data_IF_899235360545
#
_entry.id   IF_899235360545
#
_cell.length_a   1.000
_cell.length_b   1.000
_cell.length_c   1.000
_cell.angle_alpha   90.00
_cell.angle_beta   90.00
_cell.angle_gamma   90.00
#
_symmetry.space_group_name_H-M   'P 1'
#
loop_
_entity.id
_entity.type
_entity.pdbx_description
1 polymer ?
#
# COMPACT_ATOMS: atom_id res chain seq x y z
N UNK A 1 -5.90 3.22 -9.10
CA UNK A 1 -5.08 2.12 -8.11
C UNK A 1 -5.61 2.59 -6.93
N UNK A 2 -5.01 1.97 -5.96
CA UNK A 2 -4.87 2.24 -4.31
C UNK A 2 -3.76 2.35 -3.59
N UNK A 3 -3.22 3.62 -3.46
CA UNK A 3 -2.42 3.72 -2.14
C UNK A 3 -2.22 3.55 -0.65
N UNK A 4 -1.97 3.03 -0.51
CA UNK A 4 -1.29 2.38 1.07
C UNK A 4 -0.16 2.99 1.40
N UNK A 5 -0.31 3.56 2.67
CA UNK A 5 1.07 4.48 3.16
C UNK A 5 0.54 4.46 4.71
N UNK A 6 1.68 4.87 5.11
CA UNK A 6 1.73 5.42 6.99
C UNK A 6 1.18 6.41 7.11
N UNK A 7 -0.27 6.81 7.86
CA UNK A 7 -0.39 8.08 8.54
C UNK A 7 0.62 9.17 8.33
N UNK A 8 2.17 8.73 9.33
CA UNK A 8 3.45 9.89 9.14
C UNK A 8 3.83 10.53 7.40
N UNK A 9 3.15 9.60 6.48
CA UNK A 9 3.64 10.18 5.64
C UNK A 9 2.23 10.45 4.53
N UNK A 10 1.05 11.34 5.30
CA UNK A 10 0.18 11.03 4.53
C UNK A 10 0.31 12.35 3.99
N UNK A 11 0.86 13.20 4.56
CA UNK A 11 1.14 14.99 3.60
C UNK A 11 1.71 14.70 2.85
N UNK A 12 2.90 14.03 2.96
CA UNK A 12 3.96 14.00 1.62
C UNK A 12 3.06 13.24 0.30
N UNK A 13 2.24 12.09 0.86
CA UNK A 13 1.28 11.22 -0.28
C UNK A 13 0.15 12.37 -1.30
N UNK A 14 -0.23 13.16 -0.04
CA UNK A 14 -1.40 14.19 -0.51
C UNK A 14 -0.70 15.21 -1.42
N UNK A 15 0.58 15.46 -1.52
CA UNK A 15 0.95 16.60 -1.68
C UNK A 15 1.78 16.56 -2.67
N UNK A 16 2.54 15.48 -2.79
CA UNK A 16 3.30 15.16 -3.81
C UNK A 16 3.00 13.49 -4.96
N UNK A 17 2.68 12.82 -4.23
CA UNK A 17 2.04 11.95 -5.00
C UNK A 17 0.64 11.41 -5.68
N UNK A 18 -0.23 11.26 -4.58
CA UNK A 18 -1.31 11.81 -4.83
C UNK A 18 -1.75 13.06 -6.16
N UNK A 19 -1.72 13.97 -5.69
CA UNK A 19 -1.70 15.37 -6.42
C UNK A 19 -1.25 15.08 -7.88
N UNK A 20 0.01 14.69 -8.53
CA UNK A 20 0.79 14.54 -9.55
C UNK A 20 0.16 13.50 -10.36
N UNK A 21 -0.49 12.14 -9.77
CA UNK A 21 -1.27 11.31 -10.33
C UNK A 21 -2.19 11.85 -10.47
N UNK A 22 -3.31 12.41 -9.72
CA UNK A 22 -4.74 12.87 -10.66
C UNK A 22 -4.44 14.30 -11.26
N UNK A 23 -3.61 14.95 -10.89
CA UNK A 23 -3.58 16.18 -11.96
C UNK A 23 -2.83 15.36 -13.90
N UNK A 24 -2.35 14.02 -13.91
CA UNK A 24 -1.60 13.65 -15.08
C UNK A 24 -2.95 13.78 -16.33
N UNK A 25 -2.27 14.10 -17.47
CA UNK A 25 -3.57 13.90 -18.72
C UNK A 25 -3.58 12.76 -19.52
N UNK A 26 -4.35 11.17 -19.04
CA UNK A 26 -5.59 11.58 -18.79
C UNK A 26 -5.10 11.51 -16.97
N UNK A 27 -6.04 12.25 -16.72
CA UNK A 27 -6.08 11.80 -14.92
C UNK A 27 -6.39 10.92 -14.21
N UNK A 28 -5.42 9.36 -13.45
CA UNK A 28 -5.40 8.24 -12.68
C UNK A 28 -6.44 8.67 -11.78
N UNK A 29 -7.40 7.51 -11.45
CA UNK A 29 -8.82 7.21 -10.23
C UNK A 29 -7.79 6.84 -9.27
N UNK A 30 -7.62 7.63 -8.02
CA UNK A 30 -6.58 6.93 -7.07
C UNK A 30 -7.38 6.74 -5.76
N UNK A 31 -6.97 5.78 -4.77
CA UNK A 31 -8.35 5.73 -4.19
C UNK A 31 -6.85 5.48 -2.97
N UNK A 32 -7.21 6.36 -1.36
CA UNK A 32 -6.77 6.10 -0.42
C UNK A 32 -7.28 5.69 1.10
N UNK A 33 -6.79 5.53 1.68
CA UNK A 33 -7.75 4.78 3.07
C UNK A 33 -7.86 6.33 3.64
N UNK A 34 -7.69 7.73 4.06
CA UNK A 34 -8.15 8.61 4.30
C UNK A 34 -9.35 8.92 3.66
N UNK A 35 -9.49 8.76 2.63
CA UNK A 35 -10.67 9.41 1.68
C UNK A 35 -11.91 8.69 1.26
N UNK A 36 -11.33 7.01 0.98
CA UNK A 36 -12.29 6.13 0.70
C UNK A 36 -12.59 5.40 1.31
N UNK A 37 -12.02 4.89 2.21
CA UNK A 37 -12.52 4.06 3.59
C UNK A 37 -14.01 4.30 3.86
N UNK A 38 -14.40 2.97 4.27
CA UNK A 38 -16.27 3.78 4.47
C UNK A 38 -15.75 3.07 6.21
N UNK A 39 -16.23 4.10 7.44
CA UNK A 39 -16.73 4.40 8.57
C UNK A 39 -17.32 2.98 8.71
N UNK A 40 -17.08 2.60 10.16
CA UNK A 40 -17.51 1.16 10.19
C UNK A 40 -17.20 -0.14 9.88
N UNK A 41 -16.36 -0.27 9.25
CA UNK A 41 -15.70 -1.41 8.51
C UNK A 41 -14.81 -1.58 9.11
N UNK A 42 -13.90 -3.01 9.51
CA UNK A 42 -13.02 -3.52 9.88
C UNK A 42 -11.89 -2.82 8.55
N UNK A 43 -10.96 -2.44 9.13
CA UNK A 43 -9.65 -1.87 8.24
C UNK A 43 -9.43 -2.90 7.49
N UNK A 44 -9.29 -4.32 7.89
CA UNK A 44 -8.66 -5.58 6.83
C UNK A 44 -10.11 -5.85 5.57
N UNK A 45 -10.79 -5.50 5.88
CA UNK A 45 -12.22 -5.59 4.84
C UNK A 45 -12.15 -4.44 3.97
N UNK A 46 -11.67 -3.18 4.83
CA UNK A 46 -11.24 -1.77 3.60
C UNK A 46 -10.35 -1.80 2.95
N UNK A 47 -9.22 -2.59 3.29
CA UNK A 47 -8.28 -2.44 2.64
C UNK A 47 -8.00 -3.67 1.46
N UNK A 48 -9.21 -4.85 1.47
CA UNK A 48 -9.00 -6.23 0.50
C UNK A 48 -10.13 -5.07 -0.16
N UNK A 49 -11.71 -4.82 0.23
CA UNK A 49 -11.78 -4.23 -0.95
C UNK A 49 -11.49 -2.89 -2.09
N UNK A 50 -10.44 -2.38 -1.30
CA UNK A 50 -9.70 -0.86 -2.36
C UNK A 50 -8.71 -1.96 -3.15
N UNK A 51 -8.06 -3.10 -2.62
CA UNK A 51 -7.65 -4.07 -3.33
C UNK A 51 -8.45 -4.25 -5.14
N UNK A 52 -9.27 -5.10 -4.58
CA UNK A 52 -10.04 -6.06 -5.56
C UNK A 52 -10.53 -4.97 -6.21
N UNK A 53 -11.15 -3.81 -6.17
CA UNK A 53 -11.28 -2.54 -6.97
C UNK A 53 -10.25 -1.43 -7.86
N UNK A 54 -9.12 -1.92 -7.63
CA UNK A 54 -7.94 -1.41 -8.17
C UNK A 54 -6.68 -2.42 -8.76
N UNK A 55 -6.74 -1.59 -10.16
CA UNK A 55 -5.46 -2.75 -11.18
C UNK A 55 -4.08 -2.64 -10.93
N UNK A 56 -4.15 -1.65 -9.69
CA UNK A 56 -2.63 -1.69 -9.26
C UNK A 56 -2.89 -1.23 -8.16
N UNK A 57 -1.53 -1.74 -6.95
CA UNK A 57 -1.39 -0.86 -5.85
C UNK A 57 -0.45 -0.41 -5.57
N UNK A 58 -0.14 0.14 -4.68
CA UNK A 58 0.94 1.03 -4.23
C UNK A 58 0.97 1.39 -3.02
N UNK A 59 2.42 0.98 -2.55
CA UNK A 59 3.04 0.58 -1.63
C UNK A 59 3.64 1.98 -1.24
N UNK A 60 3.83 2.75 -0.30
CA UNK A 60 4.86 3.90 0.00
C UNK A 60 5.38 3.35 1.00
N UNK A 61 6.83 2.88 0.95
CA UNK A 61 7.41 2.51 1.75
C UNK A 61 8.00 3.39 2.31
N UNK A 62 8.24 3.32 4.16
CA UNK A 62 8.97 3.79 5.21
C UNK A 62 8.91 2.82 6.34
N UNK A 63 10.24 3.08 7.30
CA UNK A 63 9.73 2.65 8.03
C UNK A 63 8.61 2.69 9.42
N UNK A 64 8.28 3.85 8.98
CA UNK A 64 6.88 3.91 9.62
C UNK A 64 5.94 3.04 8.95
N UNK A 65 5.66 3.05 7.60
CA UNK A 65 4.89 2.11 6.90
C UNK A 65 5.15 0.39 7.06
N UNK A 66 6.21 0.11 7.16
CA UNK A 66 7.03 -1.18 7.56
C UNK A 66 6.60 -1.19 9.57
N UNK A 67 6.30 -0.53 9.93
CA UNK A 67 6.03 -0.96 11.45
C UNK A 67 4.70 -0.98 11.72
N UNK A 68 3.90 -0.14 11.52
CA UNK A 68 2.73 -0.16 11.10
C UNK A 68 1.49 -0.57 10.71
N UNK A 69 1.46 -1.05 9.26
CA UNK A 69 0.64 -1.21 8.31
C UNK A 69 0.51 -2.12 7.61
N UNK A 70 2.50 -2.57 7.47
CA UNK A 70 2.59 -3.86 7.02
C UNK A 70 2.81 -4.73 7.38
N UNK A 71 1.92 -4.98 8.62
CA UNK A 71 1.70 -6.39 9.19
C UNK A 71 0.29 -6.79 8.78
N UNK A 72 -0.45 -6.47 8.82
CA UNK A 72 -1.63 -6.38 7.42
C UNK A 72 -1.62 -7.06 6.40
N UNK A 73 -0.65 -6.34 5.51
CA UNK A 73 -0.40 -6.76 4.15
C UNK A 73 0.31 -8.08 4.26
N UNK A 74 1.33 -8.24 5.10
CA UNK A 74 2.20 -9.80 5.41
C UNK A 74 0.67 -10.45 5.76
N UNK A 75 -0.19 -10.55 6.55
CA UNK A 75 -0.97 -11.34 7.17
C UNK A 75 -2.19 -11.56 5.66
N UNK A 76 -2.31 -10.62 5.16
CA UNK A 76 -3.28 -10.86 3.56
C UNK A 76 -3.15 -11.54 2.58
N UNK A 77 -1.51 -11.63 2.74
CA UNK A 77 -1.14 -11.94 1.71
C UNK A 77 -0.77 -13.81 1.94
N UNK A 78 -0.60 -13.57 2.94
CA UNK A 78 0.08 -15.19 3.71
C UNK A 78 -1.12 -15.85 3.37
N UNK A 79 -2.20 -15.66 3.86
CA UNK A 79 -3.60 -15.88 3.79
C UNK A 79 -4.15 -16.37 2.30
N UNK A 80 -3.99 -14.92 1.49
CA UNK A 80 -4.00 -15.27 0.20
C UNK A 80 -2.94 -15.87 -1.22
N UNK A 81 -3.47 -17.07 -1.20
CA UNK A 81 -3.11 -18.37 -2.14
C UNK A 81 -3.61 -17.68 -3.46
N UNK A 82 -5.06 -16.86 -3.91
CA UNK A 82 -6.16 -17.29 -4.83
C UNK A 82 -6.81 -16.05 -5.67
N UNK A 83 -6.21 -14.95 -4.74
CA UNK A 83 -6.72 -13.75 -5.52
C UNK A 83 -5.65 -13.79 -6.63
N UNK A 84 -5.89 -13.29 -7.82
CA UNK A 84 -4.65 -13.27 -8.84
C UNK A 84 -4.22 -11.69 -8.95
N UNK A 85 -3.78 -11.63 -7.80
CA UNK A 85 -2.62 -10.32 -7.73
C UNK A 85 -1.08 -11.36 -8.04
N UNK A 86 -0.94 -10.47 -9.41
CA UNK A 86 0.65 -10.48 -9.65
C UNK A 86 1.32 -9.66 -9.37
N UNK A 87 2.58 -9.81 -8.74
CA UNK A 87 3.43 -9.05 -8.32
C UNK A 87 3.93 -7.79 -9.23
N UNK A 88 3.48 -7.95 -10.47
CA UNK A 88 3.27 -7.14 -11.49
C UNK A 88 2.15 -6.17 -11.44
N UNK A 89 1.29 -6.46 -10.25
CA UNK A 89 0.43 -5.07 -10.43
C UNK A 89 0.50 -4.46 -8.73
N UNK A 90 1.81 -4.62 -8.48
CA UNK A 90 2.04 -4.50 -7.62
C UNK A 90 3.47 -3.49 -7.54
N UNK A 91 3.12 -1.64 -6.95
CA UNK A 91 4.52 -0.69 -7.38
C UNK A 91 4.44 -0.03 -6.04
N UNK A 92 6.31 -0.57 -5.77
CA UNK A 92 6.51 0.43 -4.59
C UNK A 92 7.18 1.41 -4.72
N UNK A 93 6.73 2.44 -3.57
CA UNK A 93 7.41 3.74 -3.54
C UNK A 93 8.37 4.36 -2.88
N UNK A 94 9.77 3.66 -2.71
CA UNK A 94 10.85 4.27 -1.46
C UNK A 94 10.85 5.32 -1.40
N UNK A 95 10.20 5.38 -0.37
CA UNK A 95 10.26 6.94 0.46
C UNK A 95 11.76 7.27 1.16
N UNK A 96 11.70 6.27 1.79
CA UNK A 96 13.23 6.15 2.60
C UNK A 96 14.44 4.83 2.56
N UNK A 97 15.73 4.85 2.97
CA UNK A 97 16.06 3.48 2.40
C UNK A 97 15.58 2.79 3.98
N UNK A 98 15.13 1.72 3.23
CA UNK A 98 14.85 0.37 4.20
C UNK A 98 15.89 -0.63 4.58
N UNK A 99 16.46 -1.15 4.97
CA UNK A 99 17.61 -2.13 5.33
C UNK A 99 16.85 -3.28 5.75
N UNK A 100 16.67 -4.36 4.19
CA UNK A 100 16.04 -5.14 4.34
C UNK A 100 16.80 -6.35 5.37
N UNK A 101 17.55 -6.49 6.12
CA UNK A 101 18.51 -7.02 7.12
C UNK A 101 17.53 -6.65 8.66
N UNK A 102 17.36 -5.72 8.57
CA UNK A 102 16.49 -5.16 9.84
C UNK A 102 15.21 -5.66 9.94
N UNK A 103 14.72 -5.71 8.49
CA UNK A 103 13.19 -6.14 8.61
C UNK A 103 12.94 -7.15 9.77
N UNK A 104 11.77 -7.38 10.34
CA UNK A 104 10.99 -8.86 11.40
C UNK A 104 11.27 -10.26 10.05
N UNK A 105 12.05 -11.04 10.77
CA UNK A 105 11.72 -12.29 10.10
C UNK A 105 10.49 -12.67 9.61
N UNK A 106 9.18 -12.33 10.14
CA UNK A 106 8.52 -12.77 9.71
C UNK A 106 7.44 -11.68 8.12
N UNK A 107 8.04 -10.48 8.35
CA UNK A 107 8.30 -10.08 6.77
C UNK A 107 8.57 -10.66 5.47
N UNK A 108 8.18 -11.87 5.16
CA UNK A 108 9.34 -12.58 4.30
C UNK A 108 8.69 -12.44 2.72
N UNK A 109 7.36 -11.48 2.29
CA UNK A 109 7.20 -11.20 1.03
C UNK A 109 7.90 -9.45 0.81
N UNK A 110 7.64 -8.75 1.70
CA UNK A 110 8.22 -7.23 1.68
C UNK A 110 9.83 -7.81 1.03
N UNK A 111 10.79 -8.36 1.77
CA UNK A 111 12.11 -9.09 1.61
C UNK A 111 12.11 -9.83 0.57
N UNK A 112 11.33 -10.28 -0.02
CA UNK A 112 11.48 -10.63 -1.66
C UNK A 112 11.17 -9.30 -2.56
N UNK A 113 10.40 -8.36 -2.30
CA UNK A 113 10.09 -7.25 -2.96
C UNK A 113 11.04 -6.31 -2.90
N UNK A 114 11.94 -6.01 -2.15
CA UNK A 114 12.71 -5.27 -2.10
C UNK A 114 14.12 -6.05 -2.82
#
# INVERSE_FOLDING_TARGET
>A
AFISYSCSDADWVRRELLQRLEASTPPYRICIHERDFTPGRWIIDNIIENIENSRKIIFVLSRSFVDSDWCNYELYFAHQRAVGMNFEDVVLVVKEAIDAQALPNKFCRLRKML
#
